data_IF_669027764823
#
_entry.id   IF_669027764823
#
_cell.length_a   1.000
_cell.length_b   1.000
_cell.length_c   1.000
_cell.angle_alpha   90.00
_cell.angle_beta   90.00
_cell.angle_gamma   90.00
#
_symmetry.space_group_name_H-M   'P 1'
#
loop_
_entity.id
_entity.type
_entity.pdbx_description
1 polymer ?
#
# COMPACT_ATOMS: atom_id res chain seq x y z
N UNK A 1 11.37 -10.83 -3.35
CA UNK A 1 11.56 -9.87 -4.00
C UNK A 1 12.38 -8.41 -3.26
N UNK A 2 13.46 -7.76 -3.61
CA UNK A 2 13.81 -6.13 -3.09
C UNK A 2 12.70 -5.34 -3.22
N UNK A 3 12.93 -4.41 -2.34
CA UNK A 3 11.83 -3.04 -2.70
C UNK A 3 12.38 -2.38 -3.14
N UNK A 4 12.02 -1.71 -4.57
CA UNK A 4 12.32 -1.17 -5.46
C UNK A 4 12.76 0.47 -5.16
N UNK A 5 12.10 0.39 -3.81
CA UNK A 5 12.30 2.11 -2.97
C UNK A 5 13.42 1.83 -2.15
N UNK A 6 13.62 1.03 -0.83
CA UNK A 6 14.59 1.28 0.10
C UNK A 6 16.04 -0.02 -0.49
N UNK A 7 15.58 -0.92 -1.52
CA UNK A 7 16.98 -1.72 -1.67
C UNK A 7 16.65 -3.21 -1.08
N UNK A 8 15.16 -2.67 0.38
CA UNK A 8 15.48 -4.13 1.64
C UNK A 8 14.92 -5.28 0.66
N UNK A 9 15.11 -6.17 1.40
CA UNK A 9 14.33 -7.96 1.20
C UNK A 9 13.44 -8.00 2.38
N UNK A 10 11.91 -7.81 2.04
CA UNK A 10 11.38 -7.85 3.63
C UNK A 10 9.57 -7.47 2.85
N UNK A 11 8.52 -7.56 2.00
CA UNK A 11 7.55 -7.39 1.68
C UNK A 11 6.82 -8.50 2.28
N UNK A 12 5.56 -8.37 2.70
CA UNK A 12 4.69 -9.09 3.43
C UNK A 12 3.37 -8.38 2.64
N UNK A 13 2.60 -9.90 2.28
CA UNK A 13 1.52 -9.30 1.77
C UNK A 13 0.35 -9.68 2.20
N UNK A 14 -0.70 -9.00 2.60
CA UNK A 14 -1.55 -8.70 3.39
C UNK A 14 -2.36 -7.16 3.74
N UNK A 15 -3.17 -6.64 4.30
CA UNK A 15 -3.68 -5.55 4.85
C UNK A 15 -3.13 -4.71 6.25
N UNK A 16 -3.19 -3.48 5.13
CA UNK A 16 -2.46 -2.57 6.36
C UNK A 16 -2.86 -1.19 5.80
N UNK A 17 -2.94 -0.38 7.04
CA UNK A 17 -3.74 1.03 6.70
C UNK A 17 -2.24 1.96 6.26
N UNK A 18 -2.30 2.70 4.97
CA UNK A 18 -1.50 3.62 3.58
C UNK A 18 -1.83 5.02 4.45
N UNK A 19 -1.16 5.87 4.64
CA UNK A 19 -0.96 7.19 5.16
C UNK A 19 -0.39 7.89 3.68
N UNK A 20 -1.25 8.77 3.17
CA UNK A 20 -1.49 9.37 2.34
C UNK A 20 -0.16 10.37 2.35
N UNK A 21 0.21 11.32 1.28
CA UNK A 21 1.46 12.34 1.64
C UNK A 21 -0.14 14.02 2.33
N UNK A 22 -1.19 13.38 1.60
CA UNK A 22 -2.01 14.71 2.27
C UNK A 22 -2.42 14.78 3.69
N UNK A 23 -1.80 12.96 4.58
CA UNK A 23 -2.42 13.35 5.82
C UNK A 23 -3.43 12.44 6.01
N UNK A 24 -4.38 11.86 4.77
CA UNK A 24 -5.62 11.04 4.51
C UNK A 24 -4.57 9.31 5.15
N UNK A 25 -5.40 8.77 5.50
CA UNK A 25 -5.61 7.10 5.95
C UNK A 25 -6.39 6.06 4.91
N UNK A 26 -6.20 5.80 4.08
CA UNK A 26 -6.67 4.76 3.37
C UNK A 26 -6.65 3.31 4.29
N UNK A 27 -7.81 3.10 4.84
CA UNK A 27 -7.41 1.61 5.59
C UNK A 27 -7.33 0.46 5.31
N UNK A 28 -6.91 -0.56 5.50
CA UNK A 28 -6.89 -1.85 4.89
C UNK A 28 -6.54 -1.98 3.87
N UNK A 29 -5.62 -1.11 2.49
CA UNK A 29 -5.34 -1.61 1.55
C UNK A 29 -4.32 -2.94 1.75
N UNK A 30 -5.34 -3.94 0.49
CA UNK A 30 -4.68 -5.15 0.63
C UNK A 30 -3.29 -4.95 -0.41
N UNK A 31 -2.14 -5.90 -0.22
CA UNK A 31 -0.83 -5.42 -1.11
C UNK A 31 0.40 -5.84 -0.32
N UNK A 32 1.73 -6.01 -1.53
CA UNK A 32 2.73 -6.09 -0.83
C UNK A 32 3.70 -5.02 -0.14
N UNK A 33 3.32 -5.30 1.41
CA UNK A 33 3.83 -4.21 2.12
C UNK A 33 5.68 -4.29 2.69
N UNK A 34 6.40 -3.31 2.33
CA UNK A 34 7.64 -3.51 2.67
C UNK A 34 7.68 -2.96 3.85
N UNK A 35 8.63 -4.10 5.29
CA UNK A 35 8.16 -3.86 6.50
C UNK A 35 9.52 -2.84 6.96
N UNK A 36 10.43 -2.44 5.76
CA UNK A 36 11.01 -1.56 6.37
C UNK A 36 10.77 0.06 5.92
N UNK A 37 10.58 0.21 5.03
CA UNK A 37 9.88 1.51 4.70
C UNK A 37 8.48 2.20 4.37
N UNK A 38 7.83 0.83 4.31
CA UNK A 38 6.62 1.57 4.33
C UNK A 38 5.44 0.91 3.30
N UNK A 39 6.69 1.14 1.75
CA UNK A 39 5.67 1.08 0.63
C UNK A 39 5.27 -0.31 0.03
N UNK A 40 4.12 0.42 -0.70
CA UNK A 40 2.93 -1.10 -0.78
C UNK A 40 2.81 -1.63 -2.65
N UNK A 41 3.27 -2.44 -2.82
CA UNK A 41 3.10 -3.17 -3.98
C UNK A 41 2.04 -3.50 -4.67
N UNK A 42 0.98 -2.88 -5.25
CA UNK A 42 -0.66 -3.55 -5.57
C UNK A 42 -0.73 -3.70 -6.77
N UNK A 43 -1.26 -5.11 -7.31
CA UNK A 43 -1.32 -5.62 -8.97
C UNK A 43 -2.74 -4.77 -8.80
N UNK A 44 -3.13 -5.15 -10.45
CA UNK A 44 -3.76 -4.05 -10.39
C UNK A 44 -5.21 -4.59 -10.07
N UNK A 45 -5.84 -5.54 -9.82
CA UNK A 45 -6.98 -6.12 -8.75
C UNK A 45 -6.90 -4.96 -7.55
N UNK A 46 -6.22 -5.21 -6.82
CA UNK A 46 -5.81 -4.45 -5.26
C UNK A 46 -5.60 -3.02 -5.55
N UNK A 47 -5.12 -2.50 -6.95
CA UNK A 47 -5.45 -0.41 -6.82
C UNK A 47 -6.75 -0.87 -6.95
N UNK A 48 -7.12 -0.63 -8.28
CA UNK A 48 -8.71 -0.57 -8.65
C UNK A 48 -9.42 -0.38 -7.36
N UNK A 49 -9.62 -1.54 -6.33
CA UNK A 49 -10.07 -1.36 -4.85
C UNK A 49 -9.15 -0.76 -4.01
N UNK A 50 -8.27 0.08 -4.10
CA UNK A 50 -7.83 1.07 -3.44
C UNK A 50 -8.11 2.42 -3.79
N UNK A 51 -8.17 2.83 -5.39
CA UNK A 51 -9.37 3.35 -5.99
C UNK A 51 -10.76 3.79 -5.47
N UNK A 52 -11.60 3.04 -5.25
CA UNK A 52 -12.64 2.95 -4.91
C UNK A 52 -13.06 3.42 -3.55
N UNK A 53 -11.84 2.71 -2.94
CA UNK A 53 -11.90 3.16 -1.32
C UNK A 53 -11.49 4.95 -0.82
N UNK A 54 -10.32 5.19 -1.82
CA UNK A 54 -10.26 7.01 -1.96
C UNK A 54 -11.15 7.47 -2.54
N UNK A 55 -12.20 6.97 -3.33
CA UNK A 55 -13.42 7.79 -3.74
C UNK A 55 -14.24 8.21 -3.03
N UNK A 56 -14.38 7.51 -1.60
CA UNK A 56 -15.13 7.20 -0.48
C UNK A 56 -14.42 8.40 0.80
N UNK A 57 -13.26 8.75 0.37
CA UNK A 57 -12.75 9.56 1.65
C UNK A 57 -13.31 11.37 1.28
N UNK A 58 -12.87 11.07 -0.30
CA UNK A 58 -13.88 12.62 -0.61
C UNK A 58 -15.33 12.73 -0.12
#
# INVERSE_FOLDING_TARGET
>A
MKCPECGNEGFVYGKRDVELETGDVVPAVQGSHCLTCGEVLLNLADADAMLERLDKLE
#
